data_IF_856479346171
#
_entry.id   IF_856479346171
#
_cell.length_a   1.000
_cell.length_b   1.000
_cell.length_c   1.000
_cell.angle_alpha   90.00
_cell.angle_beta   90.00
_cell.angle_gamma   90.00
#
_symmetry.space_group_name_H-M   'P 1'
#
loop_
_entity.id
_entity.type
_entity.pdbx_description
1 polymer ?
#
# COMPACT_ATOMS: atom_id res chain seq x y z
N UNK A 1 -12.05 -25.40 10.16
CA UNK A 1 -11.05 -24.68 10.77
C UNK A 1 -10.39 -23.43 9.58
N UNK A 2 -10.41 -22.34 9.83
CA UNK A 2 -10.47 -21.30 9.01
C UNK A 2 -9.55 -21.43 7.91
N UNK A 3 -9.91 -21.56 6.40
CA UNK A 3 -8.92 -20.95 5.77
C UNK A 3 -7.67 -19.72 5.98
N UNK A 4 -6.12 -19.46 5.74
CA UNK A 4 -5.67 -18.90 6.43
C UNK A 4 -5.60 -17.86 5.36
N UNK A 5 -5.94 -16.95 5.55
CA UNK A 5 -6.15 -15.58 5.29
C UNK A 5 -4.73 -14.52 5.15
N UNK A 6 -4.04 -15.31 3.95
CA UNK A 6 -2.57 -14.94 3.63
C UNK A 6 -2.84 -13.05 3.33
N UNK A 7 -2.71 -12.28 3.76
CA UNK A 7 -2.00 -11.11 4.28
C UNK A 7 -0.84 -11.18 3.40
N UNK A 8 -0.40 -10.18 2.13
CA UNK A 8 0.89 -10.30 1.06
C UNK A 8 0.82 -8.58 1.56
N UNK A 9 1.79 -8.50 2.26
CA UNK A 9 2.78 -7.20 2.15
C UNK A 9 3.79 -6.77 1.26
N UNK A 10 3.96 -5.54 0.81
CA UNK A 10 5.16 -5.40 0.01
C UNK A 10 5.61 -4.00 0.87
N UNK A 11 6.37 -4.01 0.49
CA UNK A 11 7.64 -2.26 0.91
C UNK A 11 8.24 -1.71 -0.09
N UNK A 12 7.65 -0.55 -0.43
CA UNK A 12 8.63 0.47 -1.78
C UNK A 12 8.97 1.73 -0.94
N UNK A 13 10.02 2.20 -1.20
CA UNK A 13 10.54 3.53 -0.52
C UNK A 13 9.01 5.06 -1.34
N UNK A 14 9.41 6.02 -0.71
CA UNK A 14 8.32 7.10 -0.90
C UNK A 14 8.66 7.78 -2.07
N UNK A 15 10.12 7.84 -2.36
CA UNK A 15 10.98 8.04 -3.52
C UNK A 15 10.02 7.40 -5.08
N UNK A 16 10.22 5.88 -4.61
CA UNK A 16 9.43 5.15 -5.78
C UNK A 16 8.35 5.62 -5.98
N UNK A 17 7.51 5.30 -5.05
CA UNK A 17 6.17 5.78 -4.53
C UNK A 17 5.53 7.41 -5.36
N UNK A 18 6.78 8.34 -4.86
CA UNK A 18 6.95 10.06 -5.53
C UNK A 18 6.55 9.66 -7.00
N UNK A 19 8.09 8.99 -7.45
CA UNK A 19 8.14 9.21 -8.98
C UNK A 19 6.79 8.53 -9.90
N UNK A 20 6.68 7.57 -9.55
CA UNK A 20 5.41 6.52 -10.16
C UNK A 20 3.97 7.23 -9.96
N UNK A 21 3.64 7.49 -9.09
CA UNK A 21 2.75 8.43 -9.22
C UNK A 21 2.70 9.78 -10.04
N UNK A 22 3.95 10.90 -9.47
CA UNK A 22 4.03 12.06 -10.33
C UNK A 22 4.26 11.71 -11.92
N UNK A 23 4.73 10.98 -12.23
CA UNK A 23 4.60 10.37 -13.99
C UNK A 23 3.44 9.84 -14.15
N UNK A 24 2.72 9.05 -13.70
CA UNK A 24 1.38 8.61 -14.28
C UNK A 24 0.06 9.67 -13.75
N UNK A 25 -0.13 10.45 -12.78
CA UNK A 25 -0.64 11.27 -12.60
C UNK A 25 -0.43 12.35 -12.24
N UNK A 26 0.61 13.07 -12.44
CA UNK A 26 0.59 14.43 -12.50
C UNK A 26 1.11 15.09 -10.58
N UNK A 27 0.26 14.11 -9.88
CA UNK A 27 0.39 14.62 -8.29
C UNK A 27 1.27 15.37 -7.93
N UNK A 28 1.69 16.34 -7.20
CA UNK A 28 2.49 17.11 -6.62
C UNK A 28 2.41 17.28 -5.18
N UNK A 29 3.56 17.56 -4.11
CA UNK A 29 3.38 17.89 -3.06
C UNK A 29 3.43 15.83 -2.13
N UNK A 30 4.07 15.27 -2.80
CA UNK A 30 3.22 13.79 -1.61
C UNK A 30 4.49 13.64 -0.75
N UNK A 31 4.12 13.46 0.36
CA UNK A 31 4.90 13.43 1.71
C UNK A 31 4.25 12.23 2.49
N UNK A 32 4.65 12.30 3.37
CA UNK A 32 3.51 10.89 4.39
C UNK A 32 2.89 11.55 4.84
N UNK A 33 2.55 13.04 5.09
CA UNK A 33 1.32 13.40 5.67
C UNK A 33 -0.09 14.07 4.33
N UNK A 34 0.32 13.52 3.20
CA UNK A 34 -0.11 14.02 1.89
C UNK A 34 -0.80 12.87 1.61
N UNK A 35 -0.50 11.52 2.57
CA UNK A 35 -0.80 10.27 1.67
C UNK A 35 -1.66 9.43 2.47
N UNK A 36 -2.49 9.25 2.69
CA UNK A 36 -4.09 8.85 3.25
C UNK A 36 -5.17 8.45 2.43
N UNK A 37 -5.95 6.88 3.46
CA UNK A 37 -7.32 6.65 2.92
C UNK A 37 -8.21 7.37 3.16
N UNK A 38 -8.93 7.97 2.15
CA UNK A 38 -10.16 8.76 2.85
C UNK A 38 -11.53 7.90 2.77
N UNK A 39 -11.61 7.06 2.16
CA UNK A 39 -12.48 5.99 2.18
C UNK A 39 -12.88 4.90 1.34
N UNK A 40 -13.34 3.67 2.10
CA UNK A 40 -13.67 2.41 1.50
C UNK A 40 -15.03 2.08 1.09
N UNK A 41 -15.25 1.06 0.60
CA UNK A 41 -16.44 0.12 -0.05
C UNK A 41 -16.41 -0.57 0.77
N UNK A 42 -17.89 -0.85 1.28
CA UNK A 42 -18.61 -2.11 2.52
C UNK A 42 -18.01 -3.36 2.23
N UNK A 43 -17.21 -3.65 0.79
CA UNK A 43 -16.23 -4.90 0.60
C UNK A 43 -14.99 -4.77 1.05
N UNK A 44 -14.97 -3.68 1.79
CA UNK A 44 -13.28 -2.98 2.54
C UNK A 44 -12.24 -2.69 1.55
N UNK A 45 -12.12 -2.75 0.38
CA UNK A 45 -11.89 -2.09 -0.36
C UNK A 45 -11.71 -0.44 -0.53
N UNK A 46 -10.32 -0.08 -0.64
CA UNK A 46 -9.62 1.56 -0.87
C UNK A 46 -10.72 2.04 -2.12
N UNK A 47 -11.62 3.36 -1.65
CA UNK A 47 -12.60 3.56 -2.51
C UNK A 47 -11.42 4.86 -3.31
N UNK A 48 -11.08 5.67 -2.20
CA UNK A 48 -10.38 6.74 -2.67
C UNK A 48 -9.03 6.67 -1.52
N UNK A 49 -8.24 7.26 -1.73
CA UNK A 49 -6.47 7.83 -1.45
C UNK A 49 -6.18 8.86 -1.99
N UNK A 50 -6.14 10.06 -0.89
CA UNK A 50 -5.32 11.30 -1.17
C UNK A 50 -3.89 10.61 -1.21
N UNK A 51 -3.53 11.08 -2.24
CA UNK A 51 -1.88 11.15 -2.37
C UNK A 51 -1.15 12.79 -3.15
N UNK A 52 -0.87 13.74 -1.98
CA UNK A 52 -0.10 14.87 -2.70
C UNK A 52 -1.47 15.94 -2.53
N UNK A 53 -1.60 16.53 -3.89
CA UNK A 53 -2.83 17.45 -4.16
C UNK A 53 -3.72 16.59 -4.85
N UNK A 54 -3.72 14.67 -5.37
CA UNK A 54 -4.66 14.43 -5.63
C UNK A 54 -5.23 13.20 -4.71
N UNK A 55 -6.53 13.02 -5.55
CA UNK A 55 -7.70 11.95 -5.20
C UNK A 55 -7.62 10.80 -6.14
N UNK A 56 -6.67 9.69 -5.49
CA UNK A 56 -6.93 8.56 -6.67
C UNK A 56 -7.87 7.38 -5.99
N UNK A 57 -8.14 6.42 -6.72
CA UNK A 57 -8.70 5.25 -6.35
C UNK A 57 -7.49 4.30 -5.86
N UNK A 58 -7.93 3.34 -4.91
CA UNK A 58 -6.86 2.21 -4.92
C UNK A 58 -7.25 1.02 -5.71
N UNK A 59 -8.35 0.99 -6.97
CA UNK A 59 -6.96 0.74 -8.16
C UNK A 59 -6.01 1.18 -8.97
N UNK A 60 -6.02 2.08 -9.10
CA UNK A 60 -4.96 3.21 -9.36
C UNK A 60 -3.81 2.56 -8.89
N UNK A 61 -3.81 2.70 -7.33
CA UNK A 61 -2.37 2.27 -6.73
C UNK A 61 -2.46 0.73 -6.64
N UNK A 62 -3.41 0.20 -6.53
CA UNK A 62 -3.59 -1.76 -7.18
C UNK A 62 -2.56 -1.86 -8.15
N UNK A 63 -2.87 -1.14 -9.41
CA UNK A 63 -2.39 -1.05 -10.85
C UNK A 63 -1.02 -0.79 -10.95
N UNK A 64 -0.50 0.30 -10.35
CA UNK A 64 0.39 0.85 -10.23
C UNK A 64 1.64 0.61 -9.71
N UNK A 65 1.35 -0.11 -8.61
CA UNK A 65 2.69 -1.25 -7.57
C UNK A 65 2.19 -2.38 -7.80
N UNK A 66 1.43 -3.39 -8.87
CA UNK A 66 0.93 -4.72 -8.79
C UNK A 66 0.32 -5.19 -7.64
N UNK A 67 -0.48 -4.60 -6.70
CA UNK A 67 -0.99 -4.66 -5.55
C UNK A 67 -1.75 -6.48 -5.85
N UNK A 68 -2.21 -6.75 -5.36
CA UNK A 68 -3.24 -8.55 -5.39
C UNK A 68 -4.42 -7.97 -5.45
N UNK A 69 -4.87 -6.64 -4.64
CA UNK A 69 -5.87 -6.13 -4.48
C UNK A 69 -5.82 -5.04 -4.37
N UNK A 70 -7.24 -4.32 -4.62
CA UNK A 70 -7.91 -2.98 -4.28
C UNK A 70 -7.80 -2.77 -2.30
N UNK A 71 -8.19 -4.07 -1.70
CA UNK A 71 -8.42 -4.04 -0.31
C UNK A 71 -7.20 -3.93 0.13
N UNK A 72 -6.13 -2.98 0.42
CA UNK A 72 -5.29 -2.77 1.16
C UNK A 72 -4.85 -2.10 2.31
N UNK A 73 -4.19 -2.18 3.50
CA UNK A 73 -3.36 -0.94 4.35
C UNK A 73 -2.09 -0.62 3.81
N UNK A 74 -1.83 0.37 4.02
CA UNK A 74 -0.61 1.53 4.04
C UNK A 74 0.00 1.72 5.73
N UNK A 75 1.08 1.70 5.65
CA UNK A 75 2.02 2.11 6.90
C UNK A 75 2.85 2.82 6.36
N UNK A 76 3.87 3.75 6.87
CA UNK A 76 5.11 4.26 7.16
C UNK A 76 5.96 3.18 7.86
N UNK A 77 6.70 3.10 7.15
CA UNK A 77 8.30 2.56 7.75
C UNK A 77 9.24 3.60 7.80
N UNK A 78 9.61 4.59 9.19
CA UNK A 78 10.15 5.37 9.13
C UNK A 78 9.65 6.87 7.91
N UNK A 79 10.56 7.36 7.58
CA UNK A 79 9.88 8.48 6.69
C UNK A 79 10.23 8.03 4.87
N UNK A 80 10.94 7.03 4.72
CA UNK A 80 11.75 6.56 3.76
C UNK A 80 10.91 5.44 2.78
N UNK A 81 9.86 4.67 3.52
CA UNK A 81 9.47 3.20 2.96
C UNK A 81 7.92 3.45 2.82
N UNK A 82 7.22 3.06 2.73
CA UNK A 82 5.50 2.28 2.45
C UNK A 82 5.58 1.31 2.57
N UNK A 83 4.82 0.80 3.32
CA UNK A 83 4.33 -0.52 3.53
C UNK A 83 2.69 -1.15 3.29
N UNK A 84 2.90 -1.93 2.04
CA UNK A 84 1.28 -1.79 1.38
C UNK A 84 0.88 -3.59 1.78
N UNK A 85 -0.04 -3.67 2.69
CA UNK A 85 -0.87 -4.69 3.21
C UNK A 85 -1.71 -4.73 2.10
N UNK A 86 -2.17 -6.03 1.58
CA UNK A 86 -3.14 -6.66 0.68
C UNK A 86 -3.58 -7.50 1.54
N UNK A 87 -5.41 -7.54 1.81
CA UNK A 87 -6.43 -8.51 2.47
C UNK A 87 -7.27 -9.01 1.28
N UNK A 88 -7.61 -10.35 1.50
CA UNK A 88 -8.09 -11.12 0.78
C UNK A 88 -7.78 -11.99 -0.46
N UNK A 89 -8.41 -12.85 -0.63
CA UNK A 89 -8.07 -13.49 -2.53
C UNK A 89 -8.99 -12.85 -3.37
N UNK A 90 -8.29 -12.59 -4.29
CA UNK A 90 -8.49 -11.64 -5.70
C UNK A 90 -7.84 -12.58 -6.97
N UNK A 91 -8.41 -13.73 -8.07
CA UNK A 91 -7.90 -14.33 -8.37
C UNK A 91 -6.27 -14.94 -8.46
N UNK A 92 -6.29 -16.57 -8.72
CA UNK A 92 -4.98 -16.89 -8.76
C UNK A 92 -4.40 -16.83 -9.98
N UNK A 93 -3.83 -15.44 -10.08
CA UNK A 93 -2.69 -15.44 -11.31
C UNK A 93 -1.98 -14.24 -10.77
N UNK A 94 -1.29 -14.82 -9.54
CA UNK A 94 -0.13 -13.58 -9.21
C UNK A 94 1.15 -13.67 -10.07
N UNK A 95 1.15 -12.19 -10.24
CA UNK A 95 2.32 -11.53 -10.98
C UNK A 95 3.70 -11.79 -9.66
N UNK A 96 4.07 -12.92 -9.93
CA UNK A 96 5.44 -12.51 -9.67
C UNK A 96 6.09 -12.32 -10.43
N UNK A 97 6.82 -11.35 -10.49
CA UNK A 97 7.72 -10.74 -11.38
C UNK A 97 7.46 -9.37 -12.38
N UNK A 98 7.31 -8.38 -10.68
CA UNK A 98 8.00 -7.25 -11.76
C UNK A 98 8.61 -6.58 -10.48
N UNK A 99 9.95 -6.48 -9.90
CA UNK A 99 10.99 -6.14 -10.89
C UNK A 99 10.36 -4.64 -11.34
N UNK A 100 10.73 -3.99 -9.50
CA UNK A 100 11.58 -2.70 -9.23
C UNK A 100 13.02 -3.48 -8.33
N UNK A 101 13.65 -3.63 -9.43
CA UNK A 101 15.05 -3.69 -9.02
C UNK A 101 15.46 -2.62 -8.25
N UNK A 102 16.22 -2.71 -6.80
CA UNK A 102 16.55 -1.80 -6.15
C UNK A 102 16.39 -1.32 -5.05
N UNK A 103 16.12 -1.78 -3.73
CA UNK A 103 16.45 -1.07 -2.21
C UNK A 103 16.35 -2.77 -1.71
N UNK A 104 17.22 -3.28 -1.56
CA UNK A 104 18.04 -4.52 -0.98
C UNK A 104 19.56 -3.88 -0.39
N UNK A 105 19.70 -2.88 0.88
CA UNK A 105 20.23 -2.07 1.39
C UNK A 105 19.83 -1.78 2.48
N UNK A 106 19.14 -1.81 3.03
CA UNK A 106 18.65 -1.24 4.34
C UNK A 106 18.39 -2.33 5.18
N UNK A 107 19.25 -2.96 6.32
CA UNK A 107 18.85 -4.11 7.31
C UNK A 107 18.05 -3.91 7.99
N UNK A 108 16.30 -3.53 7.90
CA UNK A 108 15.60 -3.45 8.88
C UNK A 108 14.40 -4.46 8.97
N UNK A 109 14.43 -5.16 9.88
CA UNK A 109 13.48 -5.93 10.76
C UNK A 109 12.07 -5.47 10.41
N UNK A 110 11.49 -6.10 9.09
CA UNK A 110 9.77 -6.62 9.02
C UNK A 110 9.46 -7.09 9.94
N UNK A 111 9.44 -7.27 10.53
CA UNK A 111 8.72 -8.00 11.94
C UNK A 111 8.44 -7.52 13.00
N UNK A 112 8.63 -6.29 13.15
CA UNK A 112 7.91 -5.49 14.27
C UNK A 112 6.44 -4.34 13.86
N UNK A 113 7.06 -3.88 12.03
CA UNK A 113 5.38 -3.30 11.93
C UNK A 113 4.33 -3.82 11.72
N UNK A 114 4.20 -5.15 11.81
CA UNK A 114 2.82 -6.00 11.82
C UNK A 114 2.52 -6.23 13.19
N UNK A 115 3.22 -5.88 14.26
CA UNK A 115 2.74 -6.31 15.31
C UNK A 115 2.16 -4.70 15.92
N UNK A 116 2.11 -3.55 15.36
CA UNK A 116 1.47 -2.50 15.71
C UNK A 116 0.16 -2.04 15.00
N UNK A 117 -0.12 -1.77 13.41
CA UNK A 117 -0.64 -1.21 12.59
C UNK A 117 -2.15 -2.19 12.92
N UNK A 118 -2.63 -3.08 13.88
CA UNK A 118 -3.37 -3.54 14.48
C UNK A 118 -4.32 -3.01 15.64
N UNK A 119 -3.54 -1.67 15.88
CA UNK A 119 -4.21 -1.18 17.36
C UNK A 119 -4.80 0.54 17.03
N UNK A 120 -6.23 0.59 16.06
CA UNK A 120 -6.80 1.28 15.75
C UNK A 120 -8.07 1.68 14.39
N UNK A 121 -8.63 0.23 14.99
CA UNK A 121 -9.67 0.07 14.64
C UNK A 121 -10.96 0.61 15.94
N UNK A 122 -10.90 1.79 16.68
CA UNK A 122 -12.42 2.03 17.20
C UNK A 122 -13.42 2.17 16.65
N UNK A 123 -14.21 0.85 16.72
CA UNK A 123 -15.76 0.68 16.06
C UNK A 123 -16.44 1.44 17.32
N UNK A 124 -17.07 2.96 17.24
CA UNK A 124 -18.11 3.40 17.93
C UNK A 124 -19.35 2.66 17.68
#
# INVERSE_FOLDING_TARGET
GEAPYQNESISISLSTFERKIKEKYGATNINPNSIKILSRSDGGRVHEIQVGDKVLTGRDIRELFGLRSANFSLAFDGNENIVFTTHGYGHGVGMSQWGANGMAKAGYNYKEILQHYYLGVTVE
#
